data_IF_198376111338
#
_entry.id   IF_198376111338
#
_cell.length_a   1.000
_cell.length_b   1.000
_cell.length_c   1.000
_cell.angle_alpha   90.00
_cell.angle_beta   90.00
_cell.angle_gamma   90.00
#
_symmetry.space_group_name_H-M   'P 1'
#
loop_
_entity.id
_entity.type
_entity.pdbx_description
1 polymer ?
#
# COMPACT_ATOMS: atom_id res chain seq x y z
N UNK A 1 -19.44 10.75 -1.19
CA UNK A 1 -20.25 11.44 -0.27
C UNK A 1 -20.81 12.50 -0.24
N UNK A 2 -21.55 12.98 -1.08
CA UNK A 2 -22.27 13.82 -0.88
C UNK A 2 -23.93 13.18 -1.17
N UNK A 3 -24.13 12.41 -1.81
CA UNK A 3 -25.13 11.76 -2.04
C UNK A 3 -25.68 10.78 -0.36
N UNK A 4 -24.80 10.84 0.09
CA UNK A 4 -25.59 10.41 1.65
C UNK A 4 -25.61 11.17 2.40
N UNK A 5 -25.86 12.50 1.53
CA UNK A 5 -26.20 13.66 2.44
C UNK A 5 -25.48 14.15 3.39
N UNK A 6 -25.80 15.10 4.03
CA UNK A 6 -25.02 15.68 5.37
C UNK A 6 -24.03 15.35 6.26
N UNK A 7 -23.02 15.61 6.88
CA UNK A 7 -22.04 15.20 7.63
C UNK A 7 -22.33 14.47 8.43
N UNK A 8 -21.73 13.21 9.06
CA UNK A 8 -22.58 12.21 10.12
C UNK A 8 -23.03 13.08 11.40
N UNK A 9 -23.80 13.00 11.77
CA UNK A 9 -24.12 13.41 13.17
C UNK A 9 -24.61 12.72 14.16
N UNK A 10 -24.43 13.15 14.88
CA UNK A 10 -25.46 12.33 16.44
C UNK A 10 -26.43 11.68 15.82
N UNK A 11 -27.63 12.46 15.14
CA UNK A 11 -28.62 12.24 15.22
C UNK A 11 -28.93 11.46 12.97
N UNK A 12 -28.06 10.95 12.98
CA UNK A 12 -28.04 10.49 11.44
C UNK A 12 -27.99 9.07 12.10
N UNK A 13 -29.52 8.60 10.99
CA UNK A 13 -30.21 7.06 11.29
C UNK A 13 -29.37 6.07 10.82
N UNK A 14 -28.01 6.32 11.06
CA UNK A 14 -27.18 5.22 10.67
C UNK A 14 -27.28 3.85 11.05
N UNK A 15 -27.06 2.59 10.21
CA UNK A 15 -26.81 1.32 11.11
C UNK A 15 -25.44 1.04 11.86
N UNK A 16 -24.28 2.44 12.23
CA UNK A 16 -23.23 2.33 12.93
C UNK A 16 -24.15 3.41 13.77
N UNK A 17 -22.79 4.21 14.44
CA UNK A 17 -22.97 4.82 15.79
C UNK A 17 -21.81 5.72 16.16
N UNK A 18 -21.88 7.30 16.64
CA UNK A 18 -21.00 8.27 16.93
C UNK A 18 -20.55 7.74 18.15
N UNK A 19 -19.20 7.47 18.53
CA UNK A 19 -18.34 7.03 19.49
C UNK A 19 -17.83 8.26 20.11
N UNK A 20 -18.10 8.13 21.32
CA UNK A 20 -17.84 9.23 21.98
C UNK A 20 -16.64 8.90 23.17
N UNK A 21 -14.99 9.67 23.09
CA UNK A 21 -14.17 9.29 23.92
C UNK A 21 -15.13 9.88 25.34
N UNK A 22 -15.58 9.33 25.89
CA UNK A 22 -16.21 10.01 27.22
C UNK A 22 -14.82 9.59 28.20
N UNK A 23 -13.99 8.89 28.10
CA UNK A 23 -12.64 9.27 28.86
C UNK A 23 -11.82 10.36 29.18
N UNK A 24 -12.11 10.88 27.87
CA UNK A 24 -11.24 12.57 27.57
C UNK A 24 -12.09 13.65 27.90
N UNK A 25 -13.05 13.54 28.18
CA UNK A 25 -14.08 14.24 28.86
C UNK A 25 -14.16 13.72 30.41
N UNK A 26 -13.61 12.88 31.44
CA UNK A 26 -13.94 12.57 32.17
C UNK A 26 -12.98 13.48 33.38
N UNK A 27 -13.84 13.86 34.29
CA UNK A 27 -13.58 14.95 35.65
C UNK A 27 -11.60 14.35 35.86
N UNK A 28 -11.58 12.90 36.00
CA UNK A 28 -10.04 13.39 36.32
C UNK A 28 -9.19 13.12 35.44
N UNK A 29 -9.44 14.02 34.56
CA UNK A 29 -9.00 14.26 33.04
C UNK A 29 -8.93 15.75 32.69
N UNK A 30 -9.61 16.51 34.29
CA UNK A 30 -9.68 17.96 33.62
C UNK A 30 -8.63 18.82 34.07
N UNK A 31 -7.54 17.98 34.41
CA UNK A 31 -5.82 18.84 34.56
C UNK A 31 -5.28 18.87 33.35
N UNK A 32 -5.68 17.86 32.33
CA UNK A 32 -4.80 17.67 30.83
C UNK A 32 -5.28 18.72 30.18
N UNK A 33 -6.53 19.18 30.25
CA UNK A 33 -7.24 20.03 29.22
C UNK A 33 -7.06 21.60 29.50
N UNK A 34 -6.43 21.70 30.63
CA UNK A 34 -5.96 23.20 30.67
C UNK A 34 -4.90 23.60 30.26
N UNK A 35 -5.06 25.19 29.84
CA UNK A 35 -4.20 25.66 29.11
C UNK A 35 -3.05 25.33 29.83
N UNK A 36 -1.86 25.09 29.10
CA UNK A 36 -0.11 25.10 29.42
C UNK A 36 -0.25 24.16 29.91
N UNK A 37 -1.36 22.89 30.35
CA UNK A 37 -0.90 21.21 31.06
C UNK A 37 -1.31 20.20 30.17
N UNK A 38 -1.48 20.35 28.56
CA UNK A 38 -1.50 19.56 27.89
C UNK A 38 -1.10 18.25 27.61
N UNK A 39 -1.27 16.66 28.17
CA UNK A 39 -0.62 15.69 27.97
C UNK A 39 -0.86 14.93 26.82
N UNK A 40 -0.12 14.50 26.68
CA UNK A 40 -0.33 13.24 25.53
C UNK A 40 -0.63 11.84 26.19
N UNK A 41 -1.83 11.16 26.03
CA UNK A 41 -1.93 10.97 24.96
C UNK A 41 -3.30 11.47 23.96
N UNK A 42 -3.65 11.55 24.97
CA UNK A 42 -5.02 12.63 25.36
C UNK A 42 -5.47 14.11 23.58
N UNK A 43 -4.54 14.65 23.36
CA UNK A 43 -4.62 15.29 22.33
C UNK A 43 -4.06 14.76 21.05
N UNK A 44 -3.89 13.21 20.67
CA UNK A 44 -3.46 12.62 19.59
C UNK A 44 -4.30 12.03 18.78
N UNK A 45 -5.59 12.63 18.60
CA UNK A 45 -6.83 12.14 17.98
C UNK A 45 -7.75 12.37 17.86
N UNK A 46 -9.06 12.68 16.98
CA UNK A 46 -10.58 13.52 17.20
C UNK A 46 -10.79 12.67 18.65
N UNK A 47 -11.55 13.51 19.48
CA UNK A 47 -12.96 13.26 20.59
C UNK A 47 -13.64 12.12 20.04
N UNK A 48 -14.36 12.68 18.81
CA UNK A 48 -15.31 11.80 18.73
C UNK A 48 -15.19 10.77 16.79
N UNK A 49 -15.82 9.80 16.70
CA UNK A 49 -15.52 9.07 15.15
C UNK A 49 -17.29 8.04 14.94
N UNK A 50 -17.18 8.08 13.77
CA UNK A 50 -18.23 7.20 13.99
C UNK A 50 -17.60 5.58 13.45
N UNK A 51 -18.28 4.85 13.94
CA UNK A 51 -18.43 3.43 14.08
C UNK A 51 -19.70 2.93 13.86
N UNK A 52 -19.18 2.24 12.28
CA UNK A 52 -20.37 1.00 11.99
C UNK A 52 -20.12 1.26 10.16
N UNK A 53 -21.45 0.61 9.56
CA UNK A 53 -21.29 0.60 8.10
C UNK A 53 -21.88 2.10 7.57
N UNK A 54 -21.28 3.07 6.88
CA UNK A 54 -21.26 4.06 5.93
C UNK A 54 -21.60 3.34 4.51
N UNK A 55 -22.61 4.02 3.95
CA UNK A 55 -22.46 4.31 2.66
C UNK A 55 -22.65 5.27 2.50
N UNK A 56 -21.97 5.24 0.73
CA UNK A 56 -21.77 5.86 -0.28
C UNK A 56 -22.63 5.57 -1.88
N UNK A 57 -23.12 6.88 -1.93
CA UNK A 57 -23.89 6.06 -3.30
C UNK A 57 -23.50 7.30 -4.16
N UNK A 58 -23.70 6.98 -5.32
CA UNK A 58 -23.51 8.45 -6.51
C UNK A 58 -23.76 8.01 -7.89
N UNK A 59 -24.32 8.75 -8.81
CA UNK A 59 -24.85 8.53 -10.25
C UNK A 59 -23.40 8.22 -10.91
N UNK A 60 -22.69 7.92 -11.42
CA UNK A 60 -21.67 7.84 -12.55
C UNK A 60 -22.27 7.88 -14.04
N UNK A 61 -21.63 8.88 -14.77
CA UNK A 61 -21.69 8.70 -16.26
C UNK A 61 -20.32 8.07 -16.90
N UNK A 62 -20.56 7.03 -17.66
CA UNK A 62 -19.76 6.55 -18.17
C UNK A 62 -19.50 7.24 -19.69
N UNK A 63 -18.73 7.49 -20.69
CA UNK A 63 -18.47 8.21 -21.76
C UNK A 63 -18.55 7.31 -22.32
N UNK A 64 -18.99 7.27 -23.85
CA UNK A 64 -19.09 6.57 -25.44
C UNK A 64 -17.41 5.83 -25.43
N UNK A 65 -16.53 6.94 -25.37
CA UNK A 65 -15.65 6.69 -25.55
C UNK A 65 -14.53 5.58 -24.22
N UNK A 66 -15.48 4.96 -23.54
CA UNK A 66 -14.50 3.77 -22.62
C UNK A 66 -15.64 2.84 -22.84
N UNK A 67 -16.85 2.59 -24.22
CA UNK A 67 -17.22 1.39 -25.00
C UNK A 67 -15.88 0.04 -25.04
N UNK A 68 -16.77 -0.76 -24.93
CA UNK A 68 -15.02 -1.87 -25.03
C UNK A 68 -13.87 -1.74 -24.17
N UNK A 69 -13.75 -1.45 -22.95
CA UNK A 69 -13.18 -1.19 -21.93
C UNK A 69 -13.50 -1.55 -20.64
N UNK A 70 -11.92 -2.05 -20.16
CA UNK A 70 -12.30 -2.57 -18.65
C UNK A 70 -12.35 -1.27 -17.50
N UNK A 71 -13.36 -1.12 -17.05
CA UNK A 71 -13.94 -0.06 -16.27
C UNK A 71 -13.53 -0.65 -14.50
N UNK A 72 -12.65 0.18 -13.65
CA UNK A 72 -12.19 -0.18 -12.72
C UNK A 72 -12.62 1.19 -11.92
N UNK A 73 -12.83 0.99 -10.62
CA UNK A 73 -12.88 1.90 -9.33
C UNK A 73 -11.47 1.79 -8.62
N UNK A 74 -11.16 2.94 -8.49
CA UNK A 74 -10.02 2.62 -7.22
C UNK A 74 -9.99 3.78 -6.29
N UNK A 75 -9.78 3.05 -5.15
CA UNK A 75 -10.06 3.65 -3.76
C UNK A 75 -8.67 3.81 -2.99
N UNK A 76 -8.29 5.04 -2.85
CA UNK A 76 -6.54 4.85 -2.26
C UNK A 76 -6.48 4.21 -1.22
N UNK A 77 -7.34 4.68 0.03
CA UNK A 77 -7.01 4.40 0.96
C UNK A 77 -8.73 4.46 2.20
N UNK A 78 -9.15 3.75 2.05
CA UNK A 78 -10.06 3.15 2.95
C UNK A 78 -10.24 2.50 4.11
N UNK A 79 -11.23 2.80 5.22
CA UNK A 79 -10.96 2.11 6.20
C UNK A 79 -12.31 1.35 6.94
N UNK A 80 -12.59 0.51 6.90
CA UNK A 80 -11.60 -0.95 6.78
C UNK A 80 -12.48 -1.42 5.53
N UNK A 81 -13.60 -2.59 5.69
CA UNK A 81 -14.04 -3.28 4.45
C UNK A 81 -14.28 -2.12 3.95
N UNK A 82 -14.50 -2.32 2.53
CA UNK A 82 -15.54 -2.23 1.37
C UNK A 82 -16.16 -3.06 1.13
N UNK A 83 -17.36 -2.74 0.38
CA UNK A 83 -17.98 -3.75 -0.48
C UNK A 83 -18.99 -2.88 -1.47
N UNK A 84 -18.83 -3.43 -2.57
CA UNK A 84 -19.44 -2.15 -4.37
C UNK A 84 -20.25 -2.87 -4.98
N UNK A 85 -20.91 -2.02 -4.92
CA UNK A 85 -22.44 -2.19 -6.31
C UNK A 85 -22.03 -1.14 -7.34
N UNK A 86 -22.59 -1.77 -8.36
CA UNK A 86 -23.13 -1.18 -9.77
C UNK A 86 -24.30 -1.63 -10.17
N UNK A 87 -25.19 -0.26 -10.17
CA UNK A 87 -26.34 -0.64 -10.14
C UNK A 87 -27.17 -1.57 -8.91
N UNK A 88 -27.30 -2.57 -9.30
CA UNK A 88 -28.07 -3.91 -8.49
C UNK A 88 -26.68 -4.75 -8.32
N UNK A 89 -25.77 -4.74 -9.07
CA UNK A 89 -24.76 -6.00 -9.12
C UNK A 89 -24.02 -5.73 -8.13
N UNK A 90 -23.45 -7.09 -7.32
CA UNK A 90 -22.54 -7.03 -6.44
C UNK A 90 -21.71 -7.03 -7.05
N UNK A 91 -20.01 -6.09 -7.30
CA UNK A 91 -19.16 -6.20 -7.77
C UNK A 91 -17.67 -6.99 -6.53
N UNK A 92 -18.04 -6.51 -5.55
CA UNK A 92 -17.04 -7.40 -4.53
C UNK A 92 -16.43 -6.86 -3.25
N UNK A 93 -15.82 -7.09 -2.38
CA UNK A 93 -15.32 -6.52 -0.85
C UNK A 93 -14.00 -6.45 -1.25
N UNK A 94 -13.06 -5.68 -0.19
CA UNK A 94 -11.73 -5.57 -0.14
C UNK A 94 -11.69 -4.96 1.67
N UNK A 95 -11.32 -6.08 2.06
CA UNK A 95 -10.80 -6.03 3.55
C UNK A 95 -9.05 -5.76 3.62
N UNK A 96 -8.21 -5.24 2.96
CA UNK A 96 -6.86 -4.69 3.30
C UNK A 96 -7.57 -3.40 4.22
N UNK A 97 -5.97 -2.95 4.67
CA UNK A 97 -6.14 -1.65 5.55
C UNK A 97 -4.88 -0.89 5.15
N UNK A 98 -3.79 -1.65 4.01
CA UNK A 98 -2.88 -1.05 3.46
C UNK A 98 -3.17 -0.62 2.26
N UNK A 99 -3.75 -1.26 1.08
CA UNK A 99 -3.24 -1.13 0.17
C UNK A 99 -4.57 -0.32 -0.44
N UNK A 100 -4.50 0.15 -1.80
CA UNK A 100 -5.42 0.38 -2.60
C UNK A 100 -6.63 -0.64 -3.13
N UNK A 101 -7.89 -0.40 -2.51
CA UNK A 101 -9.01 -1.10 -2.97
C UNK A 101 -9.75 -0.77 -4.44
N UNK A 102 -9.29 -2.04 -5.37
CA UNK A 102 -9.63 -2.13 -6.90
C UNK A 102 -10.52 -3.24 -7.19
N UNK A 103 -11.21 -2.42 -7.97
CA UNK A 103 -12.83 -2.77 -8.45
C UNK A 103 -12.84 -3.40 -9.84
N UNK A 104 -13.11 -4.48 -10.41
CA UNK A 104 -13.60 -4.33 -11.84
C UNK A 104 -15.21 -4.02 -11.88
N UNK A 105 -15.27 -2.89 -12.43
CA UNK A 105 -16.82 -2.73 -12.11
C UNK A 105 -17.31 -3.80 -13.56
N UNK A 106 -16.88 -3.77 -14.72
CA UNK A 106 -17.41 -4.53 -15.96
C UNK A 106 -16.14 -4.48 -17.22
N UNK A 107 -16.44 -5.08 -17.88
CA UNK A 107 -15.86 -5.07 -19.42
C UNK A 107 -17.54 -4.62 -20.14
N UNK A 108 -17.09 -3.85 -21.28
CA UNK A 108 -18.01 -3.66 -22.11
C UNK A 108 -19.55 -2.95 -21.83
N UNK A 109 -19.39 -2.11 -20.36
CA UNK A 109 -20.22 -1.51 -19.85
C UNK A 109 -20.99 -0.22 -20.84
N UNK A 110 -22.61 -0.68 -20.81
CA UNK A 110 -22.96 0.75 -21.86
C UNK A 110 -22.72 1.73 -21.73
N UNK A 111 -22.23 3.16 -22.46
CA UNK A 111 -22.10 4.01 -21.93
C UNK A 111 -23.55 4.79 -20.95
N UNK A 112 -23.09 6.17 -20.28
CA UNK A 112 -24.64 6.37 -19.91
C UNK A 112 -24.31 6.35 -18.50
N UNK A 113 -25.77 6.87 -17.72
CA UNK A 113 -26.12 6.67 -16.11
C UNK A 113 -25.36 5.24 -15.77
N UNK A 114 -24.70 4.96 -14.67
CA UNK A 114 -25.14 4.14 -13.68
C UNK A 114 -24.59 4.53 -12.23
N UNK A 115 -25.31 3.54 -11.44
CA UNK A 115 -25.39 4.14 -10.01
C UNK A 115 -24.14 2.86 -9.38
N UNK A 116 -22.85 4.22 -8.38
CA UNK A 116 -22.08 3.45 -7.90
C UNK A 116 -22.41 3.04 -6.93
N UNK A 117 -22.33 2.40 -5.63
CA UNK A 117 -22.50 2.48 -4.39
C UNK A 117 -21.48 1.77 -3.66
N UNK A 118 -21.13 1.93 -2.58
CA UNK A 118 -19.61 1.53 -1.58
C UNK A 118 -20.10 2.06 -0.06
N UNK A 119 -20.17 0.81 0.26
CA UNK A 119 -20.75 0.93 2.09
C UNK A 119 -19.19 0.48 2.17
N UNK A 120 -18.55 1.10 3.18
CA UNK A 120 -17.51 1.50 4.16
C UNK A 120 -17.67 0.76 5.92
N UNK A 121 -17.27 -0.11 6.14
CA UNK A 121 -17.04 -0.66 7.61
C UNK A 121 -15.97 -0.81 8.36
N UNK A 122 -15.94 0.40 9.53
CA UNK A 122 -14.86 0.38 10.15
C UNK A 122 -14.78 -0.45 11.59
N UNK A 123 -15.10 -1.45 11.90
CA UNK A 123 -15.69 -2.26 12.28
C UNK A 123 -14.51 -3.13 11.90
N UNK A 124 -14.16 -3.82 13.06
CA UNK A 124 -12.82 -4.96 13.79
C UNK A 124 -13.54 -6.01 12.68
N UNK A 125 -13.22 -6.12 11.47
CA UNK A 125 -14.15 -7.37 9.84
C UNK A 125 -13.04 -8.52 10.59
N UNK A 126 -11.74 -8.70 11.17
CA UNK A 126 -10.91 -9.95 11.58
C UNK A 126 -10.25 -9.20 12.73
N UNK A 127 -10.23 -10.15 13.54
CA UNK A 127 -9.57 -9.66 14.65
C UNK A 127 -7.79 -9.86 14.81
N UNK A 128 -7.37 -8.45 14.50
CA UNK A 128 -6.06 -8.72 13.96
C UNK A 128 -5.11 -7.83 15.15
N UNK A 129 -5.59 -7.45 16.72
CA UNK A 129 -5.17 -7.44 17.66
C UNK A 129 -6.04 -6.05 17.76
N UNK A 130 -6.75 -5.80 19.16
CA UNK A 130 -6.94 -4.55 19.43
C UNK A 130 -6.04 -3.17 19.98
N UNK A 131 -4.93 -3.32 20.17
CA UNK A 131 -4.09 -2.30 19.96
C UNK A 131 -3.28 -1.85 18.55
N UNK A 132 -3.33 -2.75 17.67
CA UNK A 132 -2.87 -2.47 16.08
C UNK A 132 -3.01 -0.35 15.81
N UNK A 133 -1.83 -0.29 15.39
CA UNK A 133 -1.90 1.42 15.15
C UNK A 133 -2.50 1.69 13.92
N UNK A 134 -3.49 0.79 13.40
CA UNK A 134 -3.79 1.11 12.26
C UNK A 134 -5.47 1.12 12.35
N UNK A 135 -5.72 0.49 13.62
CA UNK A 135 -6.97 0.68 14.20
C UNK A 135 -7.45 0.91 15.49
N UNK A 136 -6.22 1.34 16.27
CA UNK A 136 -6.68 1.44 17.67
C UNK A 136 -6.88 3.07 18.14
N UNK A 137 -7.68 3.19 18.91
CA UNK A 137 -8.39 4.52 19.59
C UNK A 137 -7.14 4.99 20.48
N UNK A 138 -6.10 4.00 20.50
CA UNK A 138 -5.00 4.99 21.50
C UNK A 138 -3.75 6.06 20.57
N UNK A 139 -4.28 5.52 18.80
CA UNK A 139 -3.42 6.58 17.78
C UNK A 139 -4.35 7.72 17.11
N UNK A 140 -4.43 7.03 15.56
CA UNK A 140 -5.51 7.99 15.13
C UNK A 140 -6.83 7.86 15.69
N UNK A 141 -7.57 6.76 15.97
CA UNK A 141 -8.45 6.40 16.31
C UNK A 141 -9.10 5.35 14.95
N UNK A 142 -10.44 4.76 15.45
CA UNK A 142 -10.86 3.92 14.56
C UNK A 142 -12.09 4.86 13.30
N UNK A 143 -11.06 5.51 12.30
CA UNK A 143 -12.18 6.70 11.22
C UNK A 143 -12.81 5.74 10.49
N UNK A 144 -13.97 6.54 9.63
CA UNK A 144 -14.44 5.65 8.97
C UNK A 144 -14.67 6.66 7.69
N UNK A 145 -14.55 5.83 6.23
CA UNK A 145 -14.11 6.44 4.76
C UNK A 145 -13.39 5.91 4.02
N UNK A 146 -13.17 7.02 3.21
CA UNK A 146 -12.29 6.58 2.09
C UNK A 146 -11.36 8.34 1.68
N UNK A 147 -10.19 8.16 2.09
CA UNK A 147 -9.26 9.27 1.71
C UNK A 147 -8.14 9.03 1.14
N UNK A 148 -7.68 9.76 0.46
CA UNK A 148 -6.94 10.07 -1.19
C UNK A 148 -7.44 10.39 -2.27
N UNK A 149 -7.11 9.70 -3.38
CA UNK A 149 -7.55 9.82 -4.51
C UNK A 149 -8.98 8.47 -4.87
N UNK A 150 -10.15 8.70 -5.63
CA UNK A 150 -10.96 8.17 -5.74
C UNK A 150 -11.35 8.03 -7.03
N UNK A 151 -11.22 6.96 -7.61
CA UNK A 151 -10.79 7.42 -9.49
C UNK A 151 -11.96 6.17 -10.47
N UNK A 152 -12.30 6.36 -11.38
CA UNK A 152 -12.94 5.49 -12.26
C UNK A 152 -11.67 5.44 -13.37
N UNK A 153 -11.25 4.41 -13.79
CA UNK A 153 -10.18 3.93 -15.16
C UNK A 153 -10.91 3.19 -15.81
N UNK A 154 -10.55 3.90 -16.69
CA UNK A 154 -10.73 2.44 -18.43
C UNK A 154 -9.53 2.31 -19.01
N UNK A 155 -9.38 1.07 -18.92
CA UNK A 155 -8.20 0.60 -19.69
C UNK A 155 -8.31 -0.63 -20.64
N UNK A 156 -7.76 -1.03 -21.70
CA UNK A 156 -7.95 -2.11 -22.40
C UNK A 156 -8.52 -3.14 -21.66
N UNK A 157 -9.40 -4.39 -22.17
CA UNK A 157 -9.15 -5.62 -21.63
C UNK A 157 -7.98 -6.52 -21.33
N UNK A 158 -6.99 -6.16 -21.61
CA UNK A 158 -5.76 -7.31 -21.68
C UNK A 158 -5.07 -6.09 -21.36
N UNK A 159 -4.35 -6.44 -20.19
CA UNK A 159 -3.46 -5.36 -19.18
C UNK A 159 -2.52 -6.10 -18.34
N UNK A 160 -1.59 -5.24 -17.87
CA UNK A 160 -0.50 -5.42 -17.29
C UNK A 160 -0.65 -5.41 -15.73
N UNK A 161 -1.00 -6.41 -15.42
CA UNK A 161 -1.83 -6.54 -13.56
C UNK A 161 -1.02 -6.37 -12.36
N UNK A 162 0.48 -7.12 -13.05
CA UNK A 162 1.50 -7.17 -12.06
C UNK A 162 3.34 -6.57 -13.05
N UNK A 163 3.73 -6.16 -12.10
CA UNK A 163 4.80 -5.47 -12.96
C UNK A 163 6.12 -5.44 -11.30
N UNK A 164 6.90 -6.40 -11.53
CA UNK A 164 7.67 -6.50 -10.21
C UNK A 164 9.48 -6.44 -10.89
N UNK A 165 10.56 -5.77 -10.74
CA UNK A 165 11.63 -5.17 -10.62
C UNK A 165 12.63 -5.59 -9.72
N UNK A 166 13.46 -6.98 -9.78
CA UNK A 166 14.64 -7.47 -9.21
C UNK A 166 15.99 -6.69 -9.25
N UNK A 167 16.56 -5.88 -9.21
CA UNK A 167 17.69 -5.29 -8.89
C UNK A 167 18.81 -6.20 -8.67
N UNK A 168 20.00 -6.23 -9.40
CA UNK A 168 21.40 -7.13 -9.39
C UNK A 168 22.15 -5.86 -9.16
N UNK A 169 22.43 -5.69 -8.10
CA UNK A 169 23.70 -4.49 -7.81
C UNK A 169 25.39 -5.01 -8.27
N UNK A 170 25.64 -6.04 -8.27
CA UNK A 170 26.60 -7.11 -8.34
C UNK A 170 26.52 -7.16 -10.16
N UNK A 171 25.82 -7.34 -10.88
CA UNK A 171 25.80 -7.21 -12.69
C UNK A 171 25.07 -5.77 -13.09
N UNK A 172 24.98 -4.76 -12.12
CA UNK A 172 24.72 -3.98 -12.44
C UNK A 172 23.15 -4.06 -13.29
N UNK A 173 22.28 -4.36 -13.53
CA UNK A 173 21.53 -4.69 -14.16
C UNK A 173 19.99 -5.42 -13.30
N UNK A 174 19.00 -5.84 -13.88
CA UNK A 174 17.73 -6.01 -13.21
C UNK A 174 16.98 -7.34 -14.27
N UNK A 175 16.10 -8.25 -13.43
CA UNK A 175 15.04 -8.58 -14.08
C UNK A 175 14.17 -8.48 -13.70
N UNK A 176 13.10 -8.27 -14.72
CA UNK A 176 11.71 -7.91 -14.68
C UNK A 176 11.07 -9.16 -14.88
N UNK A 177 10.03 -8.97 -14.27
CA UNK A 177 8.91 -10.23 -13.86
C UNK A 177 7.30 -9.63 -13.81
N UNK A 178 6.38 -10.44 -14.54
CA UNK A 178 5.11 -9.66 -14.13
C UNK A 178 3.80 -10.30 -14.55
N UNK A 179 2.49 -10.12 -14.40
CA UNK A 179 1.52 -10.55 -14.87
C UNK A 179 0.75 -10.07 -16.09
N UNK A 180 0.66 -10.37 -17.37
CA UNK A 180 -0.91 -10.22 -18.06
C UNK A 180 -1.93 -10.27 -17.74
N UNK A 181 -2.86 -9.92 -17.26
CA UNK A 181 -4.22 -10.30 -17.60
C UNK A 181 -5.14 -9.62 -18.31
N UNK A 182 -6.53 -10.87 -18.31
CA UNK A 182 -7.06 -10.25 -19.83
C UNK A 182 -8.44 -10.73 -19.24
N UNK A 183 -9.74 -9.28 -19.00
CA UNK A 183 -11.31 -9.75 -18.86
C UNK A 183 -12.18 -10.16 -19.79
N UNK A 184 -11.43 -10.93 -21.05
CA UNK A 184 -12.34 -11.44 -22.16
C UNK A 184 -11.21 -12.04 -23.16
N UNK A 185 -10.74 -13.28 -22.51
CA UNK A 185 -9.96 -14.36 -22.92
C UNK A 185 -10.46 -14.74 -24.09
N UNK A 186 -9.87 -15.00 -25.73
CA UNK A 186 -11.14 -15.94 -26.21
C UNK A 186 -10.06 -17.21 -26.86
N UNK A 187 -9.04 -17.58 -26.03
CA UNK A 187 -8.47 -18.83 -25.59
C UNK A 187 -7.56 -18.77 -27.00
N UNK A 188 -7.20 -18.45 -27.74
CA UNK A 188 -6.03 -18.20 -28.66
C UNK A 188 -4.80 -17.50 -28.48
N UNK A 189 -4.07 -18.15 -28.02
CA UNK A 189 -2.35 -17.82 -28.04
C UNK A 189 -1.99 -16.60 -28.90
N UNK A 190 -2.21 -15.37 -28.33
CA UNK A 190 -1.87 -14.18 -29.20
C UNK A 190 -0.62 -13.60 -28.97
N UNK A 191 0.50 -13.58 -29.57
CA UNK A 191 2.06 -13.55 -29.48
C UNK A 191 1.91 -11.75 -30.09
N UNK A 192 2.23 -11.01 -28.57
CA UNK A 192 2.78 -9.23 -29.10
C UNK A 192 4.10 -8.99 -28.30
N UNK A 193 4.37 -7.91 -28.58
CA UNK A 193 5.97 -7.69 -28.06
C UNK A 193 5.44 -6.15 -26.91
N UNK A 194 5.91 -6.49 -25.88
CA UNK A 194 5.66 -5.76 -24.80
C UNK A 194 6.84 -4.90 -24.79
N UNK A 195 7.03 -3.10 -25.35
CA UNK A 195 8.17 -2.22 -24.64
C UNK A 195 8.23 -2.06 -23.21
N UNK A 196 9.14 -2.01 -23.31
CA UNK A 196 9.68 -1.41 -21.86
C UNK A 196 10.84 -0.44 -22.16
N UNK A 197 10.25 0.81 -21.26
CA UNK A 197 11.21 2.14 -21.46
C UNK A 197 11.49 2.71 -19.59
N UNK A 198 12.88 3.13 -19.85
CA UNK A 198 13.26 2.95 -18.47
C UNK A 198 14.27 4.38 -18.28
N UNK A 199 13.63 5.41 -17.77
CA UNK A 199 13.96 6.92 -17.09
C UNK A 199 14.29 6.80 -15.70
N UNK A 200 15.53 7.77 -15.59
CA UNK A 200 15.55 7.95 -14.43
C UNK A 200 15.03 9.52 -13.94
N UNK A 201 14.24 8.80 -12.89
CA UNK A 201 13.14 9.62 -12.00
C UNK A 201 14.04 10.85 -10.71
N UNK A 202 13.68 11.99 -11.07
CA UNK A 202 14.02 12.96 -9.96
C UNK A 202 12.47 13.17 -9.61
N UNK A 203 12.62 12.69 -8.16
CA UNK A 203 10.65 13.13 -8.03
C UNK A 203 10.50 14.56 -7.32
N UNK A 204 11.48 15.05 -6.50
CA UNK A 204 11.32 16.36 -5.90
C UNK A 204 10.30 17.82 -6.54
N UNK A 205 11.30 17.64 -8.12
CA UNK A 205 10.55 18.38 -9.35
C UNK A 205 9.77 17.50 -10.33
N UNK A 206 9.43 16.29 -10.27
CA UNK A 206 8.67 15.38 -10.86
C UNK A 206 9.16 15.43 -12.13
N UNK A 207 10.67 15.98 -12.70
CA UNK A 207 11.11 15.59 -14.10
C UNK A 207 11.91 14.45 -14.35
N UNK A 208 11.75 14.14 -15.42
CA UNK A 208 12.33 13.56 -16.19
C UNK A 208 13.38 13.74 -16.34
N UNK A 209 15.24 13.20 -15.91
CA UNK A 209 16.28 13.60 -15.94
C UNK A 209 16.50 12.29 -17.25
N UNK A 210 16.69 13.19 -18.56
CA UNK A 210 17.81 12.64 -19.52
C UNK A 210 16.71 12.13 -20.71
N UNK A 211 17.27 11.39 -22.21
CA UNK A 211 16.38 10.69 -22.86
C UNK A 211 16.20 9.15 -22.19
N UNK A 212 15.13 8.83 -22.49
CA UNK A 212 14.84 7.16 -21.95
C UNK A 212 15.90 6.01 -22.29
N UNK A 213 16.54 5.40 -20.78
CA UNK A 213 17.96 5.27 -20.90
C UNK A 213 18.05 4.30 -21.97
N UNK A 214 16.50 3.76 -22.28
CA UNK A 214 16.61 2.42 -23.65
C UNK A 214 15.15 1.70 -23.98
N UNK A 215 14.68 1.52 -24.93
CA UNK A 215 13.62 1.30 -25.18
C UNK A 215 13.81 -0.39 -25.71
N UNK A 216 13.17 -1.44 -25.05
CA UNK A 216 13.22 -2.50 -25.27
C UNK A 216 12.54 -3.24 -25.35
N UNK A 217 12.52 -4.37 -26.43
CA UNK A 217 10.81 -5.00 -26.44
C UNK A 217 10.85 -6.45 -26.37
N UNK A 218 9.89 -7.09 -25.73
CA UNK A 218 9.95 -8.55 -25.51
C UNK A 218 8.98 -9.27 -25.52
N UNK A 219 9.07 -10.47 -26.23
CA UNK A 219 7.38 -11.43 -26.30
C UNK A 219 6.72 -11.40 -25.21
N UNK A 220 5.42 -11.34 -25.73
CA UNK A 220 4.46 -11.64 -24.90
C UNK A 220 2.99 -12.43 -24.99
N UNK A 221 2.54 -13.45 -23.98
CA UNK A 221 1.10 -14.05 -24.82
C UNK A 221 0.10 -13.33 -24.13
N UNK A 222 -1.22 -12.88 -24.85
CA UNK A 222 -2.32 -12.04 -24.57
C UNK A 222 -3.10 -12.32 -24.52
N UNK A 223 -3.82 -13.75 -25.21
CA UNK A 223 -4.85 -14.29 -25.41
C UNK A 223 -5.73 -15.40 -24.38
N UNK A 224 -4.59 -15.02 -23.31
CA UNK A 224 -5.46 -16.06 -22.10
C UNK A 224 -5.71 -15.30 -21.08
N UNK A 225 -6.67 -15.71 -20.16
CA UNK A 225 -7.11 -15.16 -18.79
C UNK A 225 -5.82 -14.22 -18.01
N UNK A 226 -4.67 -15.24 -17.94
CA UNK A 226 -3.72 -14.58 -17.11
C UNK A 226 -2.43 -15.10 -18.10
N UNK A 227 -1.03 -14.50 -18.31
CA UNK A 227 0.27 -14.88 -18.87
C UNK A 227 1.17 -14.36 -18.13
N UNK A 228 2.32 -15.14 -17.26
CA UNK A 228 3.27 -14.50 -16.73
C UNK A 228 4.61 -14.29 -17.58
N UNK A 229 5.19 -13.44 -17.15
CA UNK A 229 6.58 -13.05 -17.87
C UNK A 229 7.61 -12.60 -17.20
N UNK A 230 8.77 -13.06 -17.76
CA UNK A 230 10.27 -12.85 -16.76
C UNK A 230 11.45 -12.26 -17.96
N UNK A 231 11.91 -11.50 -17.66
CA UNK A 231 13.15 -11.30 -18.64
C UNK A 231 14.52 -10.29 -17.63
N UNK A 232 15.32 -11.04 -17.77
CA UNK A 232 16.60 -10.61 -17.56
C UNK A 232 17.17 -9.49 -18.37
N UNK A 233 17.36 -8.08 -18.09
CA UNK A 233 17.49 -7.31 -18.69
C UNK A 233 19.61 -6.73 -18.90
N UNK A 234 19.73 -7.06 -20.29
CA UNK A 234 21.18 -7.02 -20.37
C UNK A 234 21.80 -5.87 -19.63
N UNK A 235 23.60 -5.79 -19.14
CA UNK A 235 24.34 -4.72 -18.71
C UNK A 235 24.37 -3.57 -19.45
N UNK A 236 24.65 -4.27 -20.85
CA UNK A 236 25.22 -3.76 -21.60
C UNK A 236 24.29 -2.51 -22.19
N UNK A 237 23.08 -2.82 -22.05
CA UNK A 237 21.77 -2.30 -22.58
C UNK A 237 21.52 -1.08 -21.23
N UNK A 238 21.92 -1.04 -20.30
CA UNK A 238 21.94 -0.13 -18.87
C UNK A 238 23.35 0.23 -18.22
N UNK A 239 24.11 0.97 -19.39
CA UNK A 239 25.05 1.82 -19.03
C UNK A 239 24.56 2.99 -18.05
N UNK A 240 25.98 3.26 -16.81
CA UNK A 240 25.40 4.22 -16.10
C UNK A 240 24.81 4.17 -15.21
N UNK A 241 23.79 2.75 -14.70
CA UNK A 241 22.57 2.74 -13.51
C UNK A 241 23.46 3.09 -12.03
N UNK A 242 22.92 4.10 -11.55
CA UNK A 242 23.60 4.18 -10.18
C UNK A 242 22.85 3.45 -9.00
N UNK A 243 23.79 3.42 -7.92
CA UNK A 243 23.41 2.26 -6.63
C UNK A 243 22.09 3.82 -5.63
N UNK A 244 20.83 3.02 -5.54
CA UNK A 244 20.43 3.46 -4.36
C UNK A 244 21.03 3.35 -2.97
N UNK A 245 20.95 4.47 -2.19
CA UNK A 245 21.36 4.40 -0.75
C UNK A 245 20.63 5.77 -0.13
N UNK A 246 20.79 5.94 1.14
CA UNK A 246 21.01 7.15 1.78
C UNK A 246 21.45 7.92 1.67
N UNK A 247 22.67 8.04 1.29
CA UNK A 247 23.55 8.69 0.35
C UNK A 247 23.73 9.58 -1.16
N UNK A 248 22.98 8.71 -1.85
CA UNK A 248 22.92 8.32 -3.49
C UNK A 248 20.98 7.97 -4.13
N UNK A 249 20.07 8.45 -3.30
CA UNK A 249 18.71 8.07 -3.27
C UNK A 249 17.88 7.97 -4.74
N UNK A 250 18.65 7.64 -5.77
CA UNK A 250 18.53 7.63 -7.54
C UNK A 250 17.69 6.70 -8.04
N UNK A 251 15.97 7.17 -8.04
CA UNK A 251 15.27 5.78 -8.57
C UNK A 251 15.30 6.13 -9.93
N UNK A 252 14.34 5.19 -10.77
CA UNK A 252 14.36 4.62 -12.07
C UNK A 252 12.89 4.46 -11.89
N UNK A 253 12.37 4.88 -13.14
CA UNK A 253 11.16 4.73 -13.83
C UNK A 253 10.92 3.69 -14.68
N UNK A 254 10.38 2.62 -14.65
CA UNK A 254 10.60 1.98 -15.81
C UNK A 254 8.98 1.78 -15.91
N UNK A 255 8.50 1.82 -17.45
CA UNK A 255 6.92 1.74 -18.16
C UNK A 255 6.80 0.89 -18.82
N UNK A 256 5.99 -0.25 -19.10
CA UNK A 256 6.17 -1.59 -19.46
C UNK A 256 4.82 -1.38 -20.55
N UNK A 257 4.48 -1.48 -21.71
CA UNK A 257 3.97 -1.06 -22.60
C UNK A 257 2.98 -2.25 -23.55
N UNK A 258 2.10 -2.90 -23.74
CA UNK A 258 1.07 -3.56 -24.83
C UNK A 258 0.93 -3.12 -25.75
N UNK A 259 0.71 -3.96 -27.23
CA UNK A 259 0.69 -3.27 -28.34
C UNK A 259 -1.01 -2.67 -28.22
N UNK A 260 -1.69 -2.73 -27.64
CA UNK A 260 -3.45 -2.36 -27.46
C UNK A 260 -3.19 -1.33 -26.62
N UNK A 261 -2.25 -0.53 -26.14
CA UNK A 261 -1.95 0.76 -25.73
C UNK A 261 -2.40 0.71 -23.85
N UNK A 262 -2.34 -0.81 -23.20
CA UNK A 262 -2.02 -0.91 -22.27
C UNK A 262 -0.95 -0.90 -21.48
N UNK A 263 -0.52 0.51 -20.30
CA UNK A 263 0.66 0.07 -19.70
C UNK A 263 0.50 0.48 -18.27
N UNK A 264 2.10 0.13 -17.99
CA UNK A 264 2.15 0.05 -16.32
C UNK A 264 3.49 0.63 -16.07
N UNK A 265 3.72 1.77 -15.27
CA UNK A 265 4.78 2.73 -15.17
C UNK A 265 5.11 2.18 -13.22
N UNK A 266 6.01 1.61 -12.75
CA UNK A 266 6.67 1.06 -11.48
C UNK A 266 7.89 1.95 -11.23
N UNK A 267 8.05 2.49 -9.95
CA UNK A 267 9.34 2.87 -9.37
C UNK A 267 10.14 2.17 -8.69
N UNK A 268 11.32 2.06 -9.11
CA UNK A 268 12.23 1.15 -8.48
C UNK A 268 14.21 1.83 -8.29
N UNK A 269 14.93 1.31 -7.32
CA UNK A 269 16.20 1.82 -7.14
C UNK A 269 17.01 0.49 -7.10
N UNK A 270 18.38 1.05 -7.94
CA UNK A 270 19.20 -0.30 -8.02
C UNK A 270 19.88 -0.58 -6.78
N UNK A 271 19.29 -1.48 -5.40
CA UNK A 271 19.51 -1.88 -4.42
C UNK A 271 20.00 -3.02 -4.18
N UNK A 272 20.66 -3.51 -2.89
CA UNK A 272 20.83 -4.91 -2.37
C UNK A 272 20.80 -4.61 -0.64
N UNK A 273 19.86 -4.84 -0.23
CA UNK A 273 19.27 -4.78 1.11
C UNK A 273 19.76 -6.49 1.80
N UNK A 274 20.62 -6.20 2.54
CA UNK A 274 21.04 -7.38 3.41
C UNK A 274 21.21 -7.85 4.81
N UNK A 275 22.05 -9.11 5.25
CA UNK A 275 22.68 -9.20 6.57
C UNK A 275 23.92 -10.09 6.22
N UNK A 276 24.96 -9.31 6.84
CA UNK A 276 26.33 -10.09 6.65
C UNK A 276 26.83 -10.18 8.30
N UNK A 277 26.43 -11.64 8.66
CA UNK A 277 27.14 -11.30 10.11
C UNK A 277 26.21 -11.02 11.17
N UNK A 278 25.97 -9.99 11.72
CA UNK A 278 25.25 -9.67 12.55
C UNK A 278 24.50 -7.86 12.48
N UNK A 279 25.35 -7.62 11.10
CA UNK A 279 25.22 -6.20 10.69
C UNK A 279 23.69 -6.34 9.73
N UNK A 280 23.44 -5.34 9.45
CA UNK A 280 23.23 -4.59 8.07
C UNK A 280 23.39 -4.46 6.89
N UNK A 281 23.79 -5.03 5.47
CA UNK A 281 24.15 -3.87 4.38
C UNK A 281 23.30 -3.33 3.72
N UNK A 282 23.92 -2.41 2.97
CA UNK A 282 23.16 -2.03 1.65
C UNK A 282 24.26 -1.62 0.37
N UNK A 283 24.23 -2.50 -0.60
CA UNK A 283 24.99 -2.22 -1.42
C UNK A 283 26.24 -2.89 -1.55
N UNK A 284 26.04 -4.55 -0.51
CA UNK A 284 27.80 -5.14 0.50
C UNK A 284 28.42 -3.78 1.34
N UNK A 285 27.95 -2.85 1.31
CA UNK A 285 28.44 -2.14 2.75
C UNK A 285 27.56 -2.18 4.09
N UNK A 286 27.95 -1.95 5.44
CA UNK A 286 28.01 -2.10 6.46
C UNK A 286 26.71 -1.09 6.88
N UNK A 287 25.87 -1.18 7.08
CA UNK A 287 25.10 -0.12 7.14
C UNK A 287 24.16 -0.50 8.65
N UNK A 288 23.69 0.76 9.17
CA UNK A 288 23.26 1.49 10.60
C UNK A 288 21.64 1.98 10.60
N UNK A 289 21.03 1.22 10.95
CA UNK A 289 19.29 1.67 10.88
C UNK A 289 19.45 2.58 12.25
N UNK A 290 19.16 3.77 12.10
CA UNK A 290 19.08 4.87 13.23
C UNK A 290 17.88 5.43 13.14
N UNK A 291 16.52 4.55 13.39
CA UNK A 291 15.26 4.56 13.39
C UNK A 291 14.67 5.24 14.66
N UNK A 292 13.25 5.73 14.12
CA UNK A 292 12.50 6.23 15.53
C UNK A 292 11.11 5.22 14.95
N UNK A 293 9.86 4.87 15.71
CA UNK A 293 8.46 4.78 15.36
C UNK A 293 7.64 5.59 14.65
N UNK A 294 7.09 5.06 13.82
CA UNK A 294 5.70 6.41 13.12
C UNK A 294 4.53 5.11 13.80
N UNK A 295 3.43 6.07 14.39
CA UNK A 295 2.75 5.14 15.31
C UNK A 295 1.01 5.39 14.34
N UNK A 296 1.01 5.63 13.67
CA UNK A 296 -0.08 6.64 12.63
C UNK A 296 -1.20 7.17 13.82
N UNK A 297 -0.02 8.39 14.02
CA UNK A 297 -0.61 9.54 15.33
C UNK A 297 -0.64 11.08 14.01
N UNK A 298 -1.88 10.92 13.69
CA UNK A 298 -2.25 12.67 13.41
C UNK A 298 -3.43 13.12 13.46
N UNK A 299 -3.13 13.84 14.44
CA UNK A 299 -4.45 14.36 15.11
C UNK A 299 -5.23 15.50 14.52
N UNK A 300 -4.95 15.97 13.44
CA UNK A 300 -5.48 16.83 12.82
C UNK A 300 -6.68 16.61 11.67
N UNK A 301 -6.40 15.16 11.48
CA UNK A 301 -7.25 14.61 10.43
C UNK A 301 -7.46 12.86 10.96
N UNK A 302 -7.28 12.81 11.83
CA UNK A 302 -7.70 11.14 13.08
C UNK A 302 -7.24 10.01 11.35
N UNK A 303 -6.66 10.28 10.83
CA UNK A 303 -6.02 9.37 9.59
C UNK A 303 -4.75 9.53 8.92
N UNK A 304 -4.22 8.67 8.82
CA UNK A 304 -2.88 8.81 7.67
C UNK A 304 -2.92 9.30 6.59
N UNK A 305 -2.09 10.48 6.25
CA UNK A 305 -2.03 11.08 4.98
C UNK A 305 -2.09 10.62 3.69
N UNK A 306 -2.39 10.56 2.87
CA UNK A 306 -2.07 10.19 1.28
C UNK A 306 -1.73 11.27 0.67
N UNK A 307 -0.87 12.48 1.14
CA UNK A 307 -0.01 13.47 0.43
C UNK A 307 1.45 13.61 0.30
N UNK A 308 2.19 13.69 -0.26
CA UNK A 308 3.95 13.79 -0.02
C UNK A 308 4.30 14.64 0.67
N UNK A 309 3.84 15.88 0.61
CA UNK A 309 3.69 17.18 1.05
C UNK A 309 4.34 16.74 3.08
N UNK A 310 2.93 15.89 3.77
CA UNK A 310 2.75 15.78 5.01
C UNK A 310 4.02 14.58 5.32
N UNK A 311 3.79 13.72 4.52
CA UNK A 311 5.64 12.34 4.84
C UNK A 311 6.57 13.56 4.37
N UNK A 312 6.82 14.16 3.66
CA UNK A 312 8.28 15.02 3.75
C UNK A 312 8.09 15.81 4.53
N UNK A 313 7.65 16.33 5.42
CA UNK A 313 7.68 16.87 6.71
C UNK A 313 8.03 15.74 7.77
N UNK A 314 7.57 14.30 7.81
CA UNK A 314 7.75 13.80 8.93
C UNK A 314 9.18 12.94 8.60
N UNK A 315 9.36 12.73 7.09
CA UNK A 315 11.16 12.23 6.99
C UNK A 315 11.79 13.59 6.88
N UNK A 316 11.61 14.41 6.64
CA UNK A 316 12.52 15.46 6.75
C UNK A 316 13.03 16.17 8.53
N UNK A 317 12.19 15.96 8.94
CA UNK A 317 11.96 15.92 10.76
C UNK A 317 12.68 14.72 11.11
N UNK A 318 12.70 13.60 10.40
CA UNK A 318 13.43 12.32 10.66
C UNK A 318 14.71 12.47 10.94
N UNK A 319 14.87 12.73 9.56
CA UNK A 319 16.22 13.49 8.69
C UNK A 319 17.41 14.33 9.87
N UNK A 320 16.51 15.57 9.98
CA UNK A 320 17.36 16.77 10.88
C UNK A 320 17.45 16.31 12.22
N UNK A 321 17.01 14.82 12.55
CA UNK A 321 17.47 14.44 13.61
C UNK A 321 19.40 13.31 13.49
N UNK A 322 19.31 13.21 12.95
CA UNK A 322 20.25 12.02 12.03
C UNK A 322 19.69 10.58 11.97
N UNK A 323 18.21 10.42 11.62
CA UNK A 323 17.82 9.19 11.37
C UNK A 323 17.34 8.81 10.37
N UNK A 324 17.82 7.74 9.95
CA UNK A 324 17.85 7.54 8.35
C UNK A 324 16.74 6.10 8.00
N UNK A 325 15.86 5.72 9.21
CA UNK A 325 14.94 4.63 9.10
C UNK A 325 13.57 5.29 10.03
N UNK A 326 12.17 4.59 9.62
CA UNK A 326 11.17 4.60 10.37
C UNK A 326 10.65 3.35 9.88
N UNK A 327 10.35 3.12 11.15
CA UNK A 327 9.69 1.67 11.55
C UNK A 327 7.95 2.16 11.61
N UNK A 328 7.19 1.12 10.99
CA UNK A 328 5.62 1.53 10.71
C UNK A 328 5.36 0.55 11.80
N UNK A 329 4.72 1.05 13.24
CA UNK A 329 4.57 -0.02 14.50
C UNK A 329 3.08 -0.30 13.98
N UNK A 330 2.90 -1.57 13.52
CA UNK A 330 1.78 -2.45 13.53
C UNK A 330 0.68 -2.06 12.19
N UNK A 331 1.29 -1.01 11.01
CA UNK A 331 0.64 -0.58 9.92
C UNK A 331 1.41 -0.59 8.80
N UNK A 332 1.13 -0.65 7.32
CA UNK A 332 1.54 -0.18 6.12
C UNK A 332 1.17 1.28 6.13
N UNK A 333 2.19 1.84 5.18
CA UNK A 333 1.99 3.53 5.35
C UNK A 333 1.39 3.69 3.77
N UNK A 334 1.06 4.85 3.34
CA UNK A 334 0.53 5.06 1.92
C UNK A 334 1.37 5.36 1.10
N UNK A 335 1.40 4.63 -0.21
CA UNK A 335 1.84 5.23 -1.43
C UNK A 335 3.06 6.34 -1.14
N UNK A 336 3.03 7.51 -0.85
CA UNK A 336 3.36 8.95 -0.88
C UNK A 336 4.09 8.76 0.12
N UNK A 337 4.00 7.78 1.22
CA UNK A 337 5.38 7.67 2.28
C UNK A 337 6.53 6.64 1.69
N UNK A 338 5.98 5.96 1.00
CA UNK A 338 7.45 5.43 0.27
C UNK A 338 7.88 5.58 -0.91
N UNK A 339 6.93 7.12 -1.74
CA UNK A 339 7.87 8.13 -2.52
C UNK A 339 8.42 8.76 -2.17
N UNK A 340 8.39 9.43 -1.24
CA UNK A 340 9.25 10.30 -0.34
C UNK A 340 10.49 9.78 0.25
N UNK A 341 10.02 8.45 0.82
CA UNK A 341 11.61 7.62 1.17
C UNK A 341 12.38 7.62 -0.08
N UNK A 342 11.62 6.90 -0.81
CA UNK A 342 13.07 6.68 -2.16
C UNK A 342 13.44 8.17 -2.72
N UNK A 343 12.61 8.92 -2.25
CA UNK A 343 13.48 10.18 -2.80
C UNK A 343 14.38 11.07 -1.69
N UNK A 344 14.46 10.39 -0.33
CA UNK A 344 15.24 10.96 0.86
C UNK A 344 15.63 9.66 1.11
N UNK A 345 16.18 9.18 0.33
CA UNK A 345 16.91 7.52 1.05
C UNK A 345 16.97 7.16 2.48
N UNK A 346 15.74 7.23 2.69
CA UNK A 346 15.09 6.86 3.82
C UNK A 346 14.88 5.04 3.99
N UNK A 347 15.15 4.03 4.68
CA UNK A 347 14.79 3.15 4.70
C UNK A 347 14.16 3.02 5.86
N UNK A 348 12.57 1.90 5.02
CA UNK A 348 11.67 1.62 5.92
C UNK A 348 11.09 0.61 6.34
N UNK A 349 10.94 0.58 7.50
CA UNK A 349 10.54 -0.82 8.07
C UNK A 349 9.08 -1.25 8.55
N UNK A 350 8.34 -1.83 7.45
CA UNK A 350 6.89 -2.04 7.63
C UNK A 350 6.05 -3.07 8.22
N UNK A 351 5.39 -3.18 9.01
CA UNK A 351 4.46 -3.99 9.53
C UNK A 351 3.29 -4.19 8.41
N UNK A 352 2.82 -5.39 8.56
CA UNK A 352 1.06 -5.70 8.22
C UNK A 352 0.27 -5.23 9.34
N UNK A 353 -0.76 -5.20 9.46
CA UNK A 353 -1.51 -4.27 10.63
C UNK A 353 -1.59 -5.43 12.01
N UNK A 354 -1.25 -6.41 12.29
CA UNK A 354 -1.44 -7.24 13.50
C UNK A 354 -0.69 -6.82 14.24
N UNK A 355 -1.26 -7.13 15.88
CA UNK A 355 -0.88 -6.45 17.02
C UNK A 355 -1.50 -7.79 17.81
N UNK A 356 -1.08 -8.95 17.57
CA UNK A 356 -2.13 -10.21 18.10
C UNK A 356 -2.35 -10.14 20.11
N UNK A 357 -0.73 -10.17 20.51
CA UNK A 357 -0.82 -10.79 22.07
C UNK A 357 -1.76 -10.33 22.93
N UNK A 358 -2.68 -9.48 22.96
CA UNK A 358 -3.76 -8.60 23.43
C UNK A 358 -4.93 -9.40 23.43
N UNK A 359 -5.43 -9.72 22.08
CA UNK A 359 -6.66 -9.81 21.88
C UNK A 359 -6.95 -10.96 21.14
N UNK A 360 -5.54 -11.28 20.19
CA UNK A 360 -5.75 -13.02 19.25
C UNK A 360 -4.24 -13.60 19.31
N UNK A 361 -4.38 -14.46 18.49
CA UNK A 361 -2.96 -15.41 18.55
C UNK A 361 -2.88 -15.73 16.78
N UNK A 362 -1.66 -16.01 16.59
CA UNK A 362 -1.17 -16.30 15.32
C UNK A 362 -1.35 -18.20 15.23
N UNK A 363 -1.19 -19.00 14.10
CA UNK A 363 -0.78 -20.37 14.31
C UNK A 363 -2.13 -20.76 14.49
N UNK A 364 -3.00 -20.41 14.71
CA UNK A 364 -4.17 -21.43 15.31
C UNK A 364 -5.32 -21.67 14.26
N UNK A 365 -5.15 -21.25 13.60
CA UNK A 365 -6.07 -21.38 11.83
C UNK A 365 -7.56 -20.45 12.64
N UNK A 366 -6.97 -19.38 13.01
CA UNK A 366 -7.71 -18.24 13.28
C UNK A 366 -7.76 -17.33 11.64
N UNK A 367 -9.03 -16.29 11.34
CA UNK A 367 -8.81 -15.48 10.13
C UNK A 367 -7.74 -14.61 9.98
N UNK A 368 -7.24 -14.11 11.31
CA UNK A 368 -6.07 -13.33 11.29
C UNK A 368 -4.92 -13.99 10.33
N UNK A 369 -5.25 -15.76 10.46
CA UNK A 369 -3.89 -16.10 9.90
C UNK A 369 -3.89 -15.84 8.24
N UNK A 370 -4.76 -16.10 8.26
CA UNK A 370 -5.13 -16.12 6.81
C UNK A 370 -4.91 -14.59 5.98
N UNK A 371 -5.96 -13.55 7.02
CA UNK A 371 -5.85 -12.35 6.29
C UNK A 371 -4.13 -11.76 6.46
N UNK A 372 -3.46 -12.19 7.81
CA UNK A 372 -2.23 -11.79 7.33
C UNK A 372 -1.25 -12.14 5.68
N UNK A 373 -1.78 -13.46 5.87
CA UNK A 373 -1.03 -14.45 4.22
C UNK A 373 -1.40 -13.10 3.06
N UNK A 374 -2.86 -12.80 2.94
CA UNK A 374 -3.71 -11.95 1.56
C UNK A 374 -3.00 -10.52 1.94
N UNK A 375 -2.81 -10.04 3.38
CA UNK A 375 -2.50 -8.43 3.21
C UNK A 375 -0.95 -8.43 3.01
N UNK A 376 0.02 -9.17 3.69
CA UNK A 376 1.48 -9.35 3.05
C UNK A 376 1.47 -9.43 1.03
N UNK A 377 0.82 -10.12 0.59
CA UNK A 377 0.61 -10.41 -0.43
C UNK A 377 0.20 -9.14 -1.17
N UNK A 378 -0.84 -8.35 -1.00
CA UNK A 378 -1.30 -6.74 -1.08
C UNK A 378 -0.41 -6.10 -1.50
N UNK A 379 0.40 -6.00 0.24
CA UNK A 379 1.48 -5.39 0.14
C UNK A 379 2.85 -5.13 -0.74
N UNK A 380 3.42 -6.29 -0.94
CA UNK A 380 4.45 -6.57 -1.55
C UNK A 380 3.71 -6.54 -3.00
N UNK A 381 2.94 -6.43 -3.68
CA UNK A 381 1.73 -5.72 -4.99
C UNK A 381 2.20 -4.82 -5.23
N UNK A 382 1.57 -3.96 -4.35
CA UNK A 382 1.12 -2.72 -4.36
C UNK A 382 3.14 -1.98 -4.34
N UNK A 383 3.96 -1.87 -3.13
CA UNK A 383 4.53 -1.06 -2.94
C UNK A 383 5.91 -2.28 -2.72
N UNK A 384 6.14 -3.33 -3.05
CA UNK A 384 7.81 -4.25 -3.47
C UNK A 384 8.59 -3.55 -4.45
N UNK A 385 8.12 -2.65 -5.27
CA UNK A 385 9.48 -2.12 -5.73
C UNK A 385 10.18 -0.99 -5.65
N UNK A 386 9.23 -0.28 -4.32
CA UNK A 386 10.02 0.94 -3.47
C UNK A 386 11.45 0.24 -2.80
N UNK A 387 12.56 1.17 -3.28
CA UNK A 387 13.93 0.83 -3.09
C UNK A 387 14.01 1.02 -0.97
N UNK A 388 13.21 1.99 -0.90
CA UNK A 388 12.98 2.34 0.74
C UNK A 388 12.31 1.11 1.45
N UNK A 389 11.32 0.06 1.18
CA UNK A 389 10.89 -0.86 1.40
C UNK A 389 11.75 -1.92 1.73
N UNK A 390 12.78 -2.29 3.14
CA UNK A 390 13.56 -2.89 2.88
C UNK A 390 13.50 -4.09 4.25
N UNK A 391 12.68 -3.74 4.96
CA UNK A 391 12.14 -5.09 5.84
C UNK A 391 10.77 -4.63 6.02
N UNK A 392 9.83 -6.36 6.30
CA UNK A 392 8.42 -6.28 6.45
C UNK A 392 8.50 -7.00 7.77
N UNK A 393 7.30 -7.13 8.48
CA UNK A 393 6.93 -8.04 9.38
C UNK A 393 5.54 -8.07 9.09
N UNK A 394 5.01 -8.98 10.62
CA UNK A 394 3.81 -9.99 10.66
C UNK A 394 3.42 -8.39 11.12
N UNK A 395 3.81 -7.89 11.59
CA UNK A 395 3.11 -6.56 13.28
C UNK A 395 4.11 -6.56 13.97
N UNK A 396 3.70 -6.31 15.24
CA UNK A 396 3.40 -6.31 16.56
C UNK A 396 3.47 -7.42 17.05
N UNK A 397 4.60 -7.78 18.66
CA UNK A 397 4.59 -8.56 19.17
C UNK A 397 3.13 -9.34 19.17
N UNK A 398 3.73 -10.68 19.15
CA UNK A 398 2.84 -11.64 18.20
C UNK A 398 2.50 -12.81 19.72
N UNK A 399 1.49 -13.66 19.21
CA UNK A 399 0.45 -14.00 20.32
C UNK A 399 0.27 -15.56 19.92
N UNK A 400 0.46 -16.09 21.16
CA UNK A 400 -0.27 -17.75 21.19
C UNK A 400 0.26 -18.15 21.19
N UNK A 401 0.47 -19.70 21.09
CA UNK A 401 1.43 -20.80 21.47
C UNK A 401 2.23 -21.42 20.29
N UNK A 402 1.42 -20.95 19.20
CA UNK A 402 2.16 -21.55 17.82
C UNK A 402 2.69 -20.49 16.78
N UNK A 403 2.55 -19.12 17.69
CA UNK A 403 2.89 -18.53 16.83
C UNK A 403 4.22 -18.33 16.10
N UNK A 404 5.20 -18.72 16.71
CA UNK A 404 6.77 -18.98 16.00
C UNK A 404 6.74 -20.31 15.04
N UNK A 405 5.99 -21.26 14.92
CA UNK A 405 6.01 -21.96 13.91
C UNK A 405 5.64 -21.31 12.54
N UNK A 406 4.26 -20.99 13.12
CA UNK A 406 3.73 -20.44 11.90
C UNK A 406 4.37 -18.99 11.50
N UNK A 407 4.86 -18.13 11.72
CA UNK A 407 5.81 -17.12 11.52
C UNK A 407 7.29 -17.06 10.82
N UNK A 408 7.64 -18.53 11.45
CA UNK A 408 8.91 -19.03 10.73
C UNK A 408 8.53 -19.50 8.98
N UNK A 409 7.72 -20.02 9.07
CA UNK A 409 6.85 -20.61 7.82
C UNK A 409 6.42 -19.32 6.73
N UNK A 410 5.90 -18.21 7.56
CA UNK A 410 5.38 -16.94 7.15
C UNK A 410 7.16 -16.41 6.41
N UNK A 411 7.67 -16.08 6.98
CA UNK A 411 8.77 -15.67 7.01
C UNK A 411 9.90 -16.39 5.32
N UNK A 412 9.34 -17.60 5.36
CA UNK A 412 10.08 -18.93 4.20
C UNK A 412 8.91 -18.65 3.12
N UNK A 413 8.33 -18.03 3.15
CA UNK A 413 7.15 -18.12 2.34
C UNK A 413 7.04 -16.75 1.75
N UNK A 414 7.62 -15.87 2.45
CA UNK A 414 7.76 -14.52 1.46
C UNK A 414 9.14 -14.03 0.81
N UNK A 415 10.11 -14.70 1.72
CA UNK A 415 11.43 -15.00 1.11
C UNK A 415 11.59 -16.03 -0.63
N UNK A 416 10.47 -16.26 -0.08
CA UNK A 416 10.31 -17.74 -1.59
C UNK A 416 9.68 -16.62 -2.27
N UNK A 417 8.84 -16.09 -2.37
CA UNK A 417 8.06 -15.02 -3.30
C UNK A 417 8.67 -13.77 -3.56
N UNK A 418 9.06 -13.56 -2.86
CA UNK A 418 10.00 -11.70 -2.81
C UNK A 418 10.96 -11.63 -2.09
N UNK A 419 12.18 -12.06 -2.71
CA UNK A 419 13.47 -11.69 -2.15
C UNK A 419 14.16 -10.45 -1.79
N UNK A 420 13.51 -9.31 -2.21
CA UNK A 420 14.27 -8.06 -2.45
C UNK A 420 14.50 -7.71 -1.50
N UNK A 421 13.57 -8.18 0.09
CA UNK A 421 14.36 -7.59 1.60
C UNK A 421 14.22 -8.29 2.46
N UNK A 422 14.17 -7.94 3.29
CA UNK A 422 14.20 -8.57 4.92
C UNK A 422 12.83 -9.20 4.91
N UNK A 423 12.67 -9.98 5.94
CA UNK A 423 11.31 -10.46 6.88
C UNK A 423 11.81 -10.73 8.30
N UNK A 424 11.24 -10.86 8.97
CA UNK A 424 11.12 -11.55 10.37
C UNK A 424 9.45 -11.19 11.14
N UNK A 425 10.07 -12.80 11.78
CA UNK A 425 8.64 -12.92 12.55
C UNK A 425 8.42 -12.40 14.01
N UNK A 426 9.45 -11.99 14.37
CA UNK A 426 9.65 -11.25 15.71
C UNK A 426 10.25 -9.54 15.64
N UNK A 427 9.04 -9.01 16.72
CA UNK A 427 8.92 -7.36 16.55
C UNK A 427 8.51 -7.25 18.24
N UNK A 428 9.05 -6.46 18.79
CA UNK A 428 9.07 -5.96 20.25
C UNK A 428 9.90 -5.73 20.89
#
# INVERSE_FOLDING_TARGET
GQDIGDPITTNTPWTGGIVDKSWFTAPGQAKYRAPGNVKVPFWLQPETYYKGAAWYQRDIVLPESWRDQRVVLFLERAHWETRVWLNDRFIGSNDSLSTPHEYQLGVDLPPGKHRLTVRVDNRMVVDIGENSHSISDHTQGNWNGIVGRIELRATPKAWIDDLRVYPDVAGRTFRVEGVIANAQPDGKLQTGRMALALQRWHAADQTRISPPVKRLAFPVALGTEKATFGWSIPSGDLAGLETWDEFNPVVYQLTASLPNGSSRTVTFGLRAFGVEGTQFTINGRPTFLRGTLECAIFPKTGHTPTDLESWRKVFEAARAHGLNNLRFHSHCPPEAAFQVADELGMYLHVECGTWPNQSTTLGDGKPVDDWLERETDRILKAYGNHPSFVILLHGNEPGGDRHVAFLKKWVERCLANDPRRLYSGGAG
#
